data_IF_435281305332
#
_entry.id   IF_435281305332
#
_cell.length_a   1.000
_cell.length_b   1.000
_cell.length_c   1.000
_cell.angle_alpha   90.00
_cell.angle_beta   90.00
_cell.angle_gamma   90.00
#
_symmetry.space_group_name_H-M   'P 1'
#
loop_
_entity.id
_entity.type
_entity.pdbx_description
1 polymer ?
#
# COMPACT_ATOMS: atom_id res chain seq x y z
N UNK A 1 12.49 18.79 -12.32
CA UNK A 1 12.36 17.30 -11.88
C UNK A 1 12.29 17.17 -10.49
N UNK A 2 11.30 16.92 -10.30
CA UNK A 2 10.64 16.66 -8.50
C UNK A 2 9.40 15.81 -8.73
N UNK A 3 9.21 14.77 -7.58
CA UNK A 3 8.08 14.25 -7.02
C UNK A 3 7.45 13.46 -7.77
N UNK A 4 7.62 12.59 -7.85
CA UNK A 4 7.04 10.98 -7.94
C UNK A 4 5.99 10.81 -7.22
N UNK A 5 6.39 10.25 -5.73
CA UNK A 5 5.93 10.05 -4.31
C UNK A 5 5.46 10.95 -3.94
N UNK A 6 3.79 11.27 -4.01
CA UNK A 6 2.74 12.18 -3.47
C UNK A 6 2.78 11.48 -1.87
N UNK A 7 3.26 12.29 -1.14
CA UNK A 7 3.49 12.39 0.39
C UNK A 7 3.20 11.26 0.74
N UNK A 8 4.16 10.57 1.95
CA UNK A 8 3.48 9.85 2.88
C UNK A 8 2.33 9.99 3.49
N UNK A 9 2.04 9.13 3.55
CA UNK A 9 0.55 9.24 4.51
C UNK A 9 0.42 8.17 6.21
N UNK A 10 0.29 8.75 6.82
CA UNK A 10 0.08 7.93 8.12
C UNK A 10 -0.62 6.46 8.09
N UNK A 11 0.13 5.63 7.94
CA UNK A 11 -0.48 4.16 8.17
C UNK A 11 -2.03 3.55 8.75
N UNK A 12 -3.09 4.34 8.02
CA UNK A 12 -4.60 4.23 8.60
C UNK A 12 -5.22 4.07 7.67
N UNK A 13 -6.44 3.26 7.51
CA UNK A 13 -7.61 3.09 6.08
C UNK A 13 -7.72 4.41 6.09
N UNK A 14 -8.10 5.63 6.64
CA UNK A 14 -9.48 6.65 6.93
C UNK A 14 -8.15 7.67 5.77
N UNK A 15 -7.08 7.17 5.69
CA UNK A 15 -6.22 7.66 4.56
C UNK A 15 -6.38 7.09 3.04
N UNK A 16 -7.26 6.06 2.68
CA UNK A 16 -7.36 5.35 1.35
C UNK A 16 -8.50 5.50 1.04
N UNK A 17 -8.72 6.35 0.24
CA UNK A 17 -9.58 6.71 -1.00
C UNK A 17 -9.71 5.64 -1.40
N UNK A 18 -10.90 4.73 -2.21
CA UNK A 18 -11.34 4.17 -3.04
C UNK A 18 -11.52 3.86 -4.21
N UNK A 19 -11.25 5.38 -4.49
CA UNK A 19 -10.67 5.69 -6.11
C UNK A 19 -9.04 5.82 -6.20
N UNK A 20 -8.14 5.51 -5.28
CA UNK A 20 -6.92 6.18 -5.47
C UNK A 20 -6.17 4.62 -5.32
N UNK A 21 -4.84 4.44 -5.74
CA UNK A 21 -3.58 3.97 -6.05
C UNK A 21 -2.68 4.38 -4.74
N UNK A 22 -1.98 2.78 -4.26
CA UNK A 22 -1.28 3.38 -3.04
C UNK A 22 -0.23 2.56 -3.12
N UNK A 23 1.09 3.22 -2.95
CA UNK A 23 2.15 1.94 -2.42
C UNK A 23 2.29 1.60 -0.78
N UNK A 24 2.19 1.04 -0.45
CA UNK A 24 2.86 0.46 1.09
C UNK A 24 4.03 -0.13 0.51
N UNK A 25 5.22 -0.05 1.55
CA UNK A 25 6.39 -0.31 1.75
C UNK A 25 6.97 -1.21 3.11
N UNK A 26 7.12 -2.07 3.36
CA UNK A 26 7.29 -2.66 4.56
C UNK A 26 8.89 -3.49 4.69
N UNK A 27 9.97 -2.43 3.38
CA UNK A 27 10.94 -2.88 3.60
C UNK A 27 11.39 -4.52 2.84
N UNK A 28 10.33 -5.26 2.68
CA UNK A 28 10.55 -6.79 1.92
C UNK A 28 9.99 -7.10 0.65
N UNK A 29 8.75 -5.63 0.55
CA UNK A 29 7.74 -5.83 -0.59
C UNK A 29 6.78 -5.23 -0.73
N UNK A 30 6.72 -4.68 -1.93
CA UNK A 30 5.53 -3.51 -2.15
C UNK A 30 4.66 -3.75 -2.32
N UNK A 31 3.47 -3.52 -1.99
CA UNK A 31 2.32 -3.59 -1.79
C UNK A 31 1.72 -2.33 -2.79
N UNK A 32 0.95 -2.80 -3.98
CA UNK A 32 0.67 -1.58 -4.63
C UNK A 32 -1.65 -2.12 -4.36
N UNK A 33 -1.73 -0.98 -3.82
CA UNK A 33 -3.19 -1.46 -3.67
C UNK A 33 -4.29 -0.68 -4.10
N UNK A 34 -5.16 -1.04 -4.75
CA UNK A 34 -6.28 -0.44 -6.05
C UNK A 34 -7.36 0.04 -5.69
N UNK A 35 -7.82 0.47 -4.80
CA UNK A 35 -9.33 1.10 -4.60
C UNK A 35 -10.66 0.22 -4.86
N UNK A 36 -10.96 0.26 -4.39
CA UNK A 36 -12.76 -0.63 -5.31
C UNK A 36 -13.31 0.11 -6.31
N UNK A 37 -13.30 1.21 -6.57
CA UNK A 37 -13.86 2.31 -7.18
C UNK A 37 -12.53 2.87 -8.07
N UNK A 38 -11.73 2.42 -8.12
CA UNK A 38 -10.74 3.28 -9.25
C UNK A 38 -10.92 2.83 -10.68
N UNK A 39 -10.75 3.61 -11.65
CA UNK A 39 -11.06 3.34 -13.05
C UNK A 39 -10.66 1.49 -13.23
N UNK A 40 -11.11 0.80 -14.19
CA UNK A 40 -10.58 -0.05 -14.80
C UNK A 40 -9.72 0.09 -15.29
N UNK A 41 -9.54 1.00 -16.16
CA UNK A 41 -8.35 1.84 -16.82
C UNK A 41 -7.12 1.83 -16.58
N UNK A 42 -6.77 2.16 -15.25
CA UNK A 42 -5.74 2.43 -14.41
C UNK A 42 -5.21 0.63 -13.99
N UNK A 43 -5.88 -0.33 -14.02
CA UNK A 43 -5.66 -1.76 -14.52
C UNK A 43 -4.86 -2.00 -15.47
N UNK A 44 -5.63 -1.89 -16.42
CA UNK A 44 -5.45 -1.79 -17.86
C UNK A 44 -4.04 -1.13 -18.44
N UNK A 45 -4.12 0.14 -18.22
CA UNK A 45 -2.98 0.89 -18.32
C UNK A 45 -1.37 0.46 -17.50
N UNK A 46 -1.68 -0.15 -16.34
CA UNK A 46 -0.54 -0.66 -15.51
C UNK A 46 -0.35 -2.59 -16.36
N UNK A 47 -1.21 -2.80 -16.52
CA UNK A 47 -0.77 -4.66 -16.82
C UNK A 47 -1.36 -5.00 -18.14
N UNK A 48 -1.40 -3.80 -19.06
CA UNK A 48 -2.26 -3.92 -20.52
C UNK A 48 -3.44 -4.16 -20.45
N UNK A 49 -3.38 -4.75 -21.50
CA UNK A 49 -4.58 -4.99 -22.51
C UNK A 49 -5.57 -6.08 -22.36
N UNK A 50 -4.86 -7.05 -22.13
CA UNK A 50 -4.69 -8.51 -21.70
C UNK A 50 -5.33 -8.81 -20.62
N UNK A 51 -5.19 -7.80 -19.45
CA UNK A 51 -5.45 -8.03 -18.07
C UNK A 51 -7.04 -8.83 -17.71
N UNK A 52 -6.88 -9.91 -16.93
CA UNK A 52 -8.25 -10.34 -17.15
C UNK A 52 -9.18 -9.78 -15.75
N UNK A 53 -8.77 -8.65 -15.11
CA UNK A 53 -9.27 -8.10 -13.47
C UNK A 53 -8.71 -8.96 -12.27
N UNK A 54 -7.66 -10.16 -12.72
CA UNK A 54 -7.03 -10.70 -11.69
C UNK A 54 -5.78 -10.17 -11.22
N UNK A 55 -5.86 -10.02 -9.91
CA UNK A 55 -4.28 -8.80 -9.30
C UNK A 55 -3.73 -9.77 -8.72
N UNK A 56 -4.13 -10.88 -8.44
CA UNK A 56 -3.09 -12.20 -8.25
C UNK A 56 -1.79 -12.50 -8.52
N UNK A 57 -1.63 -12.10 -9.92
CA UNK A 57 -0.62 -12.73 -10.97
C UNK A 57 0.63 -11.71 -10.63
N UNK A 58 1.70 -11.83 -10.11
CA UNK A 58 2.60 -11.41 -9.89
C UNK A 58 3.35 -10.66 -10.14
N UNK A 59 3.76 -10.90 -11.88
CA UNK A 59 4.28 -9.76 -12.74
C UNK A 59 4.08 -8.27 -13.05
N UNK A 60 4.25 -7.32 -12.28
CA UNK A 60 4.56 -5.92 -12.91
C UNK A 60 5.75 -6.06 -13.93
N UNK A 61 5.69 -5.86 -14.93
CA UNK A 61 6.87 -6.13 -16.14
C UNK A 61 6.75 -4.37 -17.10
N UNK A 62 7.82 -3.77 -16.99
CA UNK A 62 7.46 -2.72 -17.92
C UNK A 62 6.90 -2.39 -18.68
N UNK A 63 5.83 -1.91 -19.19
CA UNK A 63 5.12 -2.11 -20.10
C UNK A 63 5.50 -0.76 -21.03
N UNK A 64 5.06 -0.51 -22.25
CA UNK A 64 5.06 0.19 -23.29
C UNK A 64 3.89 1.41 -22.83
N UNK A 65 3.79 1.48 -21.81
CA UNK A 65 2.29 2.74 -21.41
C UNK A 65 2.75 3.96 -19.84
N UNK A 66 2.78 4.90 -20.61
CA UNK A 66 3.14 6.24 -19.64
C UNK A 66 3.10 5.57 -17.67
N UNK A 67 1.89 5.48 -17.82
CA UNK A 67 1.55 5.28 -16.29
C UNK A 67 2.21 3.36 -15.20
N UNK A 68 2.79 2.57 -16.54
CA UNK A 68 3.66 1.98 -16.12
C UNK A 68 4.66 2.09 -15.83
N UNK A 69 5.55 2.80 -16.50
CA UNK A 69 7.05 3.60 -16.82
C UNK A 69 7.09 4.80 -15.64
N UNK A 70 6.10 5.64 -15.44
CA UNK A 70 5.75 6.20 -14.06
C UNK A 70 6.13 5.19 -12.84
N UNK A 71 5.23 4.22 -12.73
CA UNK A 71 5.66 3.21 -11.15
C UNK A 71 6.35 2.68 -11.56
N UNK A 72 7.08 1.95 -12.48
CA UNK A 72 8.44 1.20 -12.02
C UNK A 72 9.08 2.61 -11.95
N UNK A 73 9.21 3.90 -12.35
CA UNK A 73 10.23 4.64 -11.70
C UNK A 73 10.20 4.76 -10.91
N UNK A 74 8.92 4.99 -9.57
CA UNK A 74 8.55 5.23 -8.73
C UNK A 74 9.41 3.99 -7.34
N UNK A 75 9.17 2.61 -8.28
CA UNK A 75 9.64 1.61 -7.74
C UNK A 75 11.23 1.03 -7.65
N UNK A 76 11.89 1.53 -8.62
CA UNK A 76 13.57 1.87 -8.62
C UNK A 76 13.59 2.59 -8.12
N UNK A 77 13.35 3.86 -7.70
CA UNK A 77 13.51 4.76 -6.80
C UNK A 77 13.55 4.27 -5.34
N UNK A 78 12.26 3.54 -4.73
CA UNK A 78 12.19 2.86 -3.81
C UNK A 78 13.15 2.16 -3.23
N UNK A 79 13.63 1.43 -4.23
CA UNK A 79 14.41 0.05 -3.84
C UNK A 79 16.25 0.81 -3.59
N UNK A 80 16.13 1.93 -4.42
CA UNK A 80 17.28 2.39 -3.94
C UNK A 80 17.56 2.77 -2.96
N UNK A 81 16.71 2.75 -1.73
CA UNK A 81 16.77 3.02 -0.24
C UNK A 81 17.29 1.95 0.34
N UNK A 82 16.87 0.80 0.27
CA UNK A 82 17.20 -0.02 0.55
C UNK A 82 17.46 -1.19 -0.45
N UNK A 83 18.79 -1.60 -0.70
CA UNK A 83 19.35 -2.02 -1.14
C UNK A 83 19.61 -3.97 -1.07
N UNK A 84 18.98 -4.17 0.44
CA UNK A 84 19.31 -5.70 0.79
C UNK A 84 18.46 -6.68 0.43
N UNK A 85 17.51 -6.14 -0.36
CA UNK A 85 16.35 -7.09 -0.83
C UNK A 85 15.63 -6.60 -1.90
N UNK A 86 15.70 -7.59 -3.12
CA UNK A 86 14.59 -7.13 -3.97
C UNK A 86 13.36 -6.90 -3.72
N UNK A 87 12.57 -5.68 -3.24
CA UNK A 87 11.37 -6.29 -2.98
C UNK A 87 10.48 -6.76 -4.19
N UNK A 88 9.64 -7.43 -4.09
CA UNK A 88 8.31 -8.04 -4.80
C UNK A 88 7.23 -7.51 -4.43
N UNK A 89 6.90 -7.32 -5.62
CA UNK A 89 5.41 -6.51 -5.82
C UNK A 89 4.33 -7.56 -5.58
N UNK A 90 3.35 -6.97 -4.73
CA UNK A 90 2.16 -7.48 -5.04
C UNK A 90 1.05 -6.44 -5.27
N UNK A 91 -0.04 -6.72 -6.42
CA UNK A 91 -1.13 -6.23 -6.37
C UNK A 91 -2.15 -6.51 -5.74
N UNK A 92 -3.04 -5.62 -4.93
CA UNK A 92 -4.01 -6.03 -4.33
C UNK A 92 -5.22 -5.07 -4.66
N UNK A 93 -6.68 -5.63 -4.30
CA UNK A 93 -7.52 -4.50 -4.91
C UNK A 93 -8.55 -4.59 -3.35
N UNK A 94 -9.11 -3.81 -2.79
CA UNK A 94 -10.10 -3.43 -1.58
C UNK A 94 -11.17 -4.23 -2.19
N UNK A 95 -11.35 -4.61 -1.01
CA UNK A 95 -12.49 -6.03 -0.97
C UNK A 95 -12.29 -7.49 -1.13
N UNK A 96 -10.78 -7.79 -1.83
CA UNK A 96 -10.46 -9.40 -1.83
C UNK A 96 -9.75 -9.50 -0.71
N UNK A 97 -10.53 -10.40 -0.01
CA UNK A 97 -10.24 -10.87 0.95
C UNK A 97 -9.68 -12.53 0.81
N UNK A 98 -8.84 -13.03 1.30
CA UNK A 98 -8.22 -12.73 2.59
C UNK A 98 -7.11 -11.50 2.25
N UNK A 99 -6.01 -11.58 0.66
CA UNK A 99 -5.73 -10.56 0.04
C UNK A 99 -5.07 -9.54 0.78
N UNK A 100 -6.28 -8.49 1.07
CA UNK A 100 -6.07 -7.52 1.05
C UNK A 100 -6.08 -7.48 2.83
N UNK A 101 -6.59 -7.68 3.55
CA UNK A 101 -6.31 -8.29 4.91
C UNK A 101 -4.75 -8.46 5.35
N UNK A 102 -4.35 -9.42 4.46
CA UNK A 102 -3.30 -10.06 4.71
C UNK A 102 -2.39 -9.42 4.28
N UNK A 103 -2.01 -8.74 3.00
CA UNK A 103 -1.07 -7.71 2.69
C UNK A 103 -0.86 -6.30 2.91
N UNK A 104 -2.39 -5.60 3.25
CA UNK A 104 -2.41 -4.32 3.46
C UNK A 104 -2.68 -4.31 5.03
N UNK A 105 -4.10 -4.26 5.22
CA UNK A 105 -4.62 -4.05 6.41
C UNK A 105 -3.93 -3.96 7.75
N UNK A 106 -3.04 -5.60 7.89
CA UNK A 106 -2.16 -5.61 8.32
C UNK A 106 -1.22 -4.66 9.08
N UNK A 107 -1.07 -3.84 8.25
CA UNK A 107 0.39 -3.03 8.35
C UNK A 107 -0.27 -1.50 8.49
N UNK A 108 -1.38 -1.30 8.80
CA UNK A 108 -2.03 -0.04 8.71
C UNK A 108 -1.78 0.19 10.60
N UNK A 109 -0.95 0.69 10.85
CA UNK A 109 -0.34 -0.10 12.64
C UNK A 109 -0.85 1.15 13.13
N UNK A 110 -1.75 2.45 12.55
CA UNK A 110 -2.73 3.54 13.40
C UNK A 110 -4.11 3.37 13.58
N UNK A 111 -4.37 1.83 12.99
CA UNK A 111 -6.12 1.41 13.14
C UNK A 111 -5.72 0.16 14.42
N UNK A 112 -7.20 -0.54 14.69
CA UNK A 112 -7.06 -1.31 15.76
C UNK A 112 -7.12 -2.49 14.43
N UNK A 113 -6.15 -3.66 15.10
CA UNK A 113 -5.88 -4.52 14.20
C UNK A 113 -5.48 -6.17 14.43
N UNK A 114 -5.94 -7.19 13.65
CA UNK A 114 -5.72 -8.44 14.85
C UNK A 114 -6.03 -8.51 16.27
N UNK A 115 -6.56 -7.61 17.26
CA UNK A 115 -7.05 -7.59 18.29
C UNK A 115 -6.26 -6.51 19.39
N UNK A 116 -5.22 -5.89 18.85
CA UNK A 116 -4.01 -5.02 18.67
C UNK A 116 -5.20 -3.70 19.11
N UNK A 117 -4.48 -2.71 19.60
CA UNK A 117 -5.27 -1.38 20.57
C UNK A 117 -4.95 -0.64 18.99
N UNK A 118 -5.62 0.48 19.04
CA UNK A 118 -5.09 1.49 18.04
C UNK A 118 -3.91 2.26 18.51
N UNK A 119 -3.58 3.49 17.59
CA UNK A 119 -2.23 4.12 18.26
C UNK A 119 -3.38 4.78 19.26
N UNK A 120 -4.11 5.34 18.80
CA UNK A 120 -5.27 6.43 19.35
C UNK A 120 -5.34 5.93 21.07
N UNK A 121 -5.76 4.69 21.10
CA UNK A 121 -6.22 3.78 22.54
C UNK A 121 -4.98 3.77 23.06
N UNK A 122 -4.08 3.30 22.76
CA UNK A 122 -2.65 3.21 23.03
C UNK A 122 -2.06 4.43 23.95
N UNK A 123 -2.27 5.58 23.01
CA UNK A 123 -1.26 6.68 23.70
C UNK A 123 -2.98 6.84 24.76
N UNK A 124 -4.08 6.95 24.85
CA UNK A 124 -4.93 6.91 26.23
C UNK A 124 -4.73 6.55 27.28
N UNK A 125 -4.34 4.94 27.25
CA UNK A 125 -3.60 3.92 28.02
C UNK A 125 -2.51 4.18 28.71
N UNK A 126 -1.51 4.84 28.11
CA UNK A 126 -0.17 5.27 28.57
C UNK A 126 -0.45 6.39 29.44
N UNK A 127 -1.65 7.50 29.11
CA UNK A 127 -2.07 8.68 29.62
C UNK A 127 -2.49 8.32 30.98
N UNK A 128 -3.56 7.39 31.34
CA UNK A 128 -4.32 6.78 32.39
C UNK A 128 -2.77 6.30 33.11
N UNK A 129 -1.92 5.21 32.64
CA UNK A 129 -0.83 4.83 33.14
C UNK A 129 0.28 6.12 34.23
N UNK A 130 0.41 7.19 33.71
CA UNK A 130 1.32 8.10 34.33
C UNK A 130 0.46 8.84 35.30
N UNK A 131 -0.60 9.49 35.29
CA UNK A 131 -1.37 9.81 35.87
C UNK A 131 -1.82 8.83 37.17
N UNK A 132 -2.01 7.58 36.78
CA UNK A 132 -1.87 6.61 38.23
C UNK A 132 -0.61 6.60 39.01
N UNK A 133 0.40 6.60 38.56
CA UNK A 133 1.92 6.41 39.36
C UNK A 133 2.15 7.22 39.82
N UNK A 134 1.97 8.77 39.43
CA UNK A 134 2.31 10.16 39.70
C UNK A 134 1.63 10.42 41.01
#
# INVERSE_FOLDING_TARGET
GSDVIKRRLPLTAENLDSRGLYILDDSFRFVIWFGGSISPDIGRNLRGDDFSGDYSKVSLSPRDHEMSRRLMKILSKLRERDPSYFQLCHLVRQGEQPREGFFLLMNLVDDQNGGANSYADWILQLHRQVQQNA
#
